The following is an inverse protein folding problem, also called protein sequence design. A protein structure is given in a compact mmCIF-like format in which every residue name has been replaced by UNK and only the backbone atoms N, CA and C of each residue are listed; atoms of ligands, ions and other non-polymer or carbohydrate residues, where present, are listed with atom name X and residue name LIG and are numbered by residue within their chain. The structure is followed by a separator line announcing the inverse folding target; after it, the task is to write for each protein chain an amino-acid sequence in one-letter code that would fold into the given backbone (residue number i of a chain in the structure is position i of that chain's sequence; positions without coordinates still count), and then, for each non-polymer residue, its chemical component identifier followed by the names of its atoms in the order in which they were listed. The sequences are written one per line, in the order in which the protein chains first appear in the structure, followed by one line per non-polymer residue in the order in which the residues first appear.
data_IF_447839792767
#
_entry.id   IF_447839792767
#
_cell.length_a   1.000
_cell.length_b   1.000
_cell.length_c   1.000
_cell.angle_alpha   90.00
_cell.angle_beta   90.00
_cell.angle_gamma   90.00
#
_symmetry.space_group_name_H-M   'P 1'
#
loop_
_entity.id
_entity.type
_entity.pdbx_description
1 polymer ?
#
# COMPACT_ATOMS: atom_id res chain seq x y z
N UNK A 1 -8.30 6.70 8.14
CA UNK A 1 -7.71 7.91 8.46
C UNK A 1 -6.52 7.79 8.15
N UNK A 2 -5.35 8.56 7.97
CA UNK A 2 -4.21 8.48 7.72
C UNK A 2 -3.42 8.83 9.13
N UNK A 3 -2.33 7.98 9.50
CA UNK A 3 -2.08 7.67 10.71
C UNK A 3 -0.30 8.25 11.18
N UNK A 4 -0.37 9.20 12.28
CA UNK A 4 1.21 9.17 12.63
C UNK A 4 2.26 8.02 13.57
N UNK A 5 3.08 7.00 12.86
CA UNK A 5 4.05 6.41 13.36
C UNK A 5 4.68 6.23 14.26
N UNK A 6 5.97 6.69 13.54
CA UNK A 6 7.55 6.93 13.81
C UNK A 6 7.75 8.77 13.14
N UNK A 7 7.40 9.25 12.40
CA UNK A 7 7.89 10.72 12.28
C UNK A 7 9.09 10.63 10.92
N UNK A 8 9.84 9.71 10.72
CA UNK A 8 11.03 9.49 9.86
C UNK A 8 10.80 8.66 8.98
N UNK A 9 9.30 8.50 8.10
CA UNK A 9 8.85 7.68 6.83
C UNK A 9 9.19 6.09 7.13
N UNK A 10 10.15 5.64 8.07
CA UNK A 10 10.26 4.17 7.99
C UNK A 10 8.93 2.80 8.23
N UNK A 11 7.92 3.68 8.81
CA UNK A 11 6.59 3.02 8.86
C UNK A 11 5.31 2.52 8.27
N UNK A 12 5.40 3.78 7.35
CA UNK A 12 4.07 3.70 6.36
C UNK A 12 2.58 3.44 6.98
N UNK A 13 2.87 4.01 8.21
CA UNK A 13 1.49 4.24 8.80
C UNK A 13 0.65 5.63 8.13
N UNK A 14 1.61 6.46 7.55
CA UNK A 14 1.19 8.02 7.12
C UNK A 14 0.87 8.08 5.38
N UNK A 15 0.66 6.66 4.91
CA UNK A 15 0.79 6.69 3.17
C UNK A 15 -0.17 7.36 2.76
N UNK A 16 0.38 8.18 2.16
CA UNK A 16 -1.08 8.85 1.02
C UNK A 16 -0.54 8.73 -0.20
N UNK A 17 -1.41 9.18 -1.42
CA UNK A 17 -1.13 9.24 -2.94
C UNK A 17 -0.99 10.64 -3.47
N UNK A 18 -0.01 10.86 -4.01
CA UNK A 18 -0.17 11.85 -4.62
C UNK A 18 -0.07 11.94 -6.20
N UNK A 19 -0.66 12.84 -6.68
CA UNK A 19 -1.36 12.37 -8.09
C UNK A 19 -0.77 14.37 -8.84
N UNK A 20 0.26 13.72 -9.56
CA UNK A 20 0.90 15.05 -10.44
C UNK A 20 0.34 15.22 -11.85
N UNK A 21 0.29 16.36 -12.31
CA UNK A 21 -0.18 15.85 -13.91
C UNK A 21 0.91 17.17 -14.83
N UNK A 22 2.52 16.31 -14.66
CA UNK A 22 3.62 16.92 -15.01
C UNK A 22 4.29 16.46 -15.99
N UNK A 23 4.40 14.81 -16.37
CA UNK A 23 3.99 13.83 -17.13
C UNK A 23 3.32 12.89 -17.84
N UNK A 24 3.71 12.78 -19.39
CA UNK A 24 3.25 11.52 -19.86
C UNK A 24 3.58 10.63 -19.70
N UNK A 25 3.51 9.54 -19.61
CA UNK A 25 2.21 9.39 -18.38
C UNK A 25 2.10 9.62 -17.42
N UNK A 26 0.48 9.81 -16.71
CA UNK A 26 0.44 9.96 -15.74
C UNK A 26 0.68 9.35 -14.52
N UNK A 27 1.82 9.43 -13.48
CA UNK A 27 1.77 8.32 -12.72
C UNK A 27 1.30 8.35 -11.05
N UNK A 28 1.00 7.64 -10.35
CA UNK A 28 0.81 7.86 -8.95
C UNK A 28 1.78 7.46 -8.44
N UNK A 29 2.17 7.86 -7.15
CA UNK A 29 3.32 7.90 -6.13
C UNK A 29 2.49 7.73 -4.85
N UNK A 30 3.00 6.77 -4.16
CA UNK A 30 2.56 6.95 -2.78
C UNK A 30 3.81 7.06 -2.10
N UNK A 31 2.92 7.77 -1.18
CA UNK A 31 4.75 9.00 -0.01
C UNK A 31 4.14 8.70 1.00
N UNK A 32 4.95 9.01 2.21
CA UNK A 32 4.43 9.28 3.42
C UNK A 32 4.50 10.49 3.77
N UNK A 33 3.45 11.32 4.04
CA UNK A 33 2.33 11.93 4.49
C UNK A 33 3.39 13.04 5.92
N UNK A 34 4.03 12.11 6.62
CA UNK A 34 5.00 12.80 7.39
C UNK A 34 6.19 13.55 7.21
N UNK A 35 6.27 13.52 6.02
CA UNK A 35 7.65 13.86 5.28
C UNK A 35 7.45 14.38 4.01
N UNK A 36 6.26 15.06 3.91
CA UNK A 36 6.06 15.75 2.53
C UNK A 36 5.12 17.46 3.27
N UNK A 37 6.30 18.33 2.94
CA UNK A 37 6.02 19.50 2.98
C UNK A 37 4.43 20.34 2.43
N UNK A 38 3.91 20.70 2.63
CA UNK A 38 2.28 21.00 2.23
C UNK A 38 3.01 22.08 0.89
N UNK A 39 3.98 23.16 0.95
CA UNK A 39 4.55 24.21 0.20
C UNK A 39 4.64 23.04 -1.47
N UNK A 40 4.94 21.74 -1.21
CA UNK A 40 5.30 20.76 -2.34
C UNK A 40 4.12 20.46 -3.29
N UNK A 41 2.83 20.59 -2.43
CA UNK A 41 1.49 20.46 -3.07
C UNK A 41 0.97 20.99 -3.95
N UNK A 42 1.61 21.94 -3.93
CA UNK A 42 1.32 22.88 -5.25
C UNK A 42 0.87 22.38 -6.41
N UNK A 43 -0.46 22.25 -6.91
CA UNK A 43 -0.82 21.76 -8.47
C UNK A 43 -0.87 20.14 -8.33
N UNK A 44 -0.88 19.08 -7.35
CA UNK A 44 -1.11 18.38 -6.74
C UNK A 44 -2.40 18.14 -6.37
N UNK A 45 -2.46 16.40 -6.63
CA UNK A 45 -3.94 15.67 -5.90
C UNK A 45 -3.90 15.15 -5.51
N UNK A 46 -3.88 15.13 -3.68
CA UNK A 46 -3.63 13.95 -2.55
C UNK A 46 -4.81 13.03 -2.25
N UNK A 47 -4.74 11.89 -2.12
CA UNK A 47 -5.77 10.67 -1.87
C UNK A 47 -5.51 10.00 -1.10
N UNK A 48 -6.17 10.31 0.17
CA UNK A 48 -6.20 9.03 1.16
C UNK A 48 -7.36 8.07 1.63
N UNK A 49 -7.05 7.28 2.75
CA UNK A 49 -8.00 5.88 2.92
C UNK A 49 -8.98 6.04 2.39
N UNK A 50 -9.69 7.59 3.14
CA UNK A 50 -11.28 7.78 3.10
C UNK A 50 -11.63 8.20 1.49
N UNK A 51 -10.70 8.51 0.36
CA UNK A 51 -11.03 9.09 -0.81
C UNK A 51 -10.70 7.87 -1.79
N UNK A 52 -10.86 6.43 -1.08
CA UNK A 52 -10.91 5.50 -2.19
C UNK A 52 -11.88 4.94 -1.54
N UNK A 53 -12.69 4.87 -0.77
CA UNK A 53 -14.22 4.24 -0.30
C UNK A 53 -14.03 4.29 1.39
N UNK A 54 -15.31 3.80 1.83
CA UNK A 54 -15.93 4.38 3.22
C UNK A 54 -16.64 3.35 3.55
N UNK A 55 -17.43 3.09 4.72
CA UNK A 55 -18.34 1.98 4.54
C UNK A 55 -19.86 2.48 4.76
N UNK A 56 -19.90 4.09 4.38
CA UNK A 56 -21.10 4.87 3.95
C UNK A 56 -21.49 4.98 2.79
N UNK A 57 -19.91 4.44 1.69
CA UNK A 57 -20.40 4.56 0.28
C UNK A 57 -20.37 2.77 0.41
N UNK A 58 -19.07 2.82 -0.47
CA UNK A 58 -18.78 1.86 -1.09
C UNK A 58 -17.11 0.94 -0.58
N UNK A 59 -17.21 -0.04 -0.25
CA UNK A 59 -15.56 0.10 -0.07
C UNK A 59 -15.30 -0.42 -1.25
N UNK A 60 -13.90 0.13 -1.50
CA UNK A 60 -13.06 0.00 -2.57
C UNK A 60 -12.65 -1.60 -2.06
N UNK A 61 -12.43 -2.44 -3.51
CA UNK A 61 -11.62 -4.01 -3.56
C UNK A 61 -10.74 -4.32 -2.19
N UNK A 62 -9.23 -2.92 -2.53
CA UNK A 62 -8.50 -3.59 -1.60
C UNK A 62 -8.92 -3.32 -0.11
N UNK A 63 -9.63 -2.59 0.16
CA UNK A 63 -9.96 -2.47 1.72
C UNK A 63 -11.29 -3.76 2.04
N UNK A 64 -11.83 -4.27 1.24
CA UNK A 64 -12.51 -5.22 1.26
C UNK A 64 -12.05 -6.78 1.42
N UNK A 65 -10.95 -6.40 0.89
CA UNK A 65 -9.82 -8.28 0.37
C UNK A 65 -8.97 -7.92 2.22
N UNK A 66 -9.13 -7.09 2.11
CA UNK A 66 -7.94 -6.90 3.24
C UNK A 66 -8.07 -6.92 4.83
N UNK A 67 -9.84 -6.75 4.73
CA UNK A 67 -10.77 -7.31 5.98
C UNK A 67 -11.09 -8.69 5.72
N UNK A 68 -11.62 -8.81 4.89
CA UNK A 68 -11.96 -10.78 4.85
C UNK A 68 -10.60 -11.59 4.87
N UNK A 69 -9.46 -11.19 4.74
CA UNK A 69 -8.42 -12.11 4.84
C UNK A 69 -7.88 -12.19 6.15
N UNK A 70 -8.51 -11.39 7.01
CA UNK A 70 -7.76 -11.03 8.21
C UNK A 70 -6.93 -10.40 8.30
N UNK A 71 -6.27 -9.89 7.07
CA UNK A 71 -5.33 -8.76 7.05
C UNK A 71 -5.07 -7.55 8.15
N UNK A 72 -6.17 -7.22 8.98
CA UNK A 72 -6.57 -6.16 9.81
C UNK A 72 -6.42 -6.40 11.72
N UNK A 73 -5.53 -6.38 12.45
CA UNK A 73 -5.83 -6.70 13.96
C UNK A 73 -5.90 -5.50 14.33
N UNK A 74 -4.87 -4.56 14.91
CA UNK A 74 -5.26 -3.51 15.72
C UNK A 74 -5.78 -2.43 14.75
N UNK A 75 -5.22 -2.70 13.80
CA UNK A 75 -6.18 -1.59 12.66
C UNK A 75 -5.13 -0.57 12.29
N UNK A 76 -4.18 -0.52 13.16
CA UNK A 76 -3.46 0.78 13.18
C UNK A 76 -2.73 1.26 11.49
N UNK A 77 -1.68 0.29 10.61
CA UNK A 77 -1.01 0.59 10.07
C UNK A 77 -1.91 -0.26 8.66
N UNK A 78 -3.19 -0.24 8.66
CA UNK A 78 -3.88 -0.86 7.88
C UNK A 78 -4.72 0.16 6.77
N UNK A 79 -4.29 1.66 7.04
CA UNK A 79 -4.49 2.50 5.94
C UNK A 79 -3.42 2.46 5.29
N UNK A 80 -2.26 2.58 5.87
CA UNK A 80 -1.25 2.35 4.98
C UNK A 80 -0.87 1.35 3.83
N UNK A 81 -1.18 0.20 4.33
CA UNK A 81 -1.18 -0.68 3.77
C UNK A 81 -2.00 -0.90 2.50
N UNK A 82 -3.46 -0.33 3.04
CA UNK A 82 -4.19 -0.46 1.57
C UNK A 82 -4.15 0.97 0.63
N UNK A 83 -2.99 1.97 1.45
CA UNK A 83 -3.04 2.79 0.01
C UNK A 83 -2.04 2.35 -1.14
N UNK A 84 -0.63 1.46 -0.19
CA UNK A 84 0.22 1.20 -1.30
C UNK A 84 -0.12 0.15 -1.84
N UNK A 85 -0.80 -0.87 -1.74
CA UNK A 85 -1.47 -1.45 -2.52
C UNK A 85 -2.23 -0.46 -4.01
N UNK A 86 -3.22 0.31 -3.57
CA UNK A 86 -3.69 0.73 -4.36
C UNK A 86 -3.22 1.60 -5.41
N UNK A 87 -1.97 2.16 -4.76
CA UNK A 87 -1.37 3.14 -5.78
C UNK A 87 -0.14 2.11 -6.83
N UNK A 88 -0.35 0.73 -6.26
CA UNK A 88 0.75 -0.48 -7.22
C UNK A 88 -0.94 -0.66 -8.42
N UNK A 89 -1.96 -0.96 -7.71
CA UNK A 89 -2.98 -1.64 -9.06
C UNK A 89 -3.19 -0.12 -9.89
N UNK A 90 -2.86 1.35 -9.47
CA UNK A 90 -3.42 2.09 -10.36
C UNK A 90 -2.18 2.31 -11.37
N UNK A 91 -1.30 1.76 -11.28
CA UNK A 91 0.04 2.04 -12.30
C UNK A 91 0.12 0.44 -13.22
N UNK A 92 -0.45 -0.30 -12.24
CA UNK A 92 -0.52 -1.88 -12.39
C UNK A 92 -1.66 -2.53 -12.51
N UNK A 93 -2.46 -2.58 -13.46
CA UNK A 93 -3.79 -3.56 -12.97
C UNK A 93 -3.68 -4.79 -12.62
N UNK A 94 -2.85 -5.37 -13.45
CA UNK A 94 -2.50 -6.72 -12.98
C UNK A 94 -1.21 -7.02 -12.55
N UNK A 95 -0.97 -6.80 -11.17
CA UNK A 95 0.33 -7.04 -10.53
C UNK A 95 0.48 -8.38 -10.32
N UNK A 96 2.05 -8.92 -10.32
CA UNK A 96 2.41 -9.98 -10.32
C UNK A 96 2.88 -9.83 -8.32
N UNK A 97 3.08 -11.26 -7.96
CA UNK A 97 3.33 -11.62 -6.60
C UNK A 97 4.15 -10.61 -5.94
N UNK A 98 5.36 -10.72 -7.09
CA UNK A 98 6.80 -9.99 -6.41
C UNK A 98 6.57 -8.21 -6.50
N UNK A 99 5.69 -7.71 -7.54
CA UNK A 99 5.28 -6.49 -7.12
C UNK A 99 4.40 -6.39 -5.53
N UNK A 100 3.84 -7.23 -5.24
CA UNK A 100 2.93 -7.33 -4.30
C UNK A 100 3.77 -7.08 -3.18
N UNK A 101 4.83 -8.57 -3.19
CA UNK A 101 5.50 -8.35 -1.66
C UNK A 101 7.49 -7.36 -1.92
N UNK A 102 7.62 -7.37 -2.94
CA UNK A 102 8.85 -7.56 -2.70
C UNK A 102 9.28 -5.67 -3.19
N UNK A 103 8.64 -5.27 -4.48
CA UNK A 103 9.36 -3.97 -4.95
C UNK A 103 8.29 -2.61 -5.02
N UNK A 104 6.86 -3.22 -4.53
CA UNK A 104 6.27 -1.29 -4.37
C UNK A 104 5.04 -1.56 -3.54
N UNK A 105 4.86 -2.51 -3.19
CA UNK A 105 3.06 -2.93 -2.46
C UNK A 105 3.46 -2.57 -0.66
N UNK A 106 4.67 -3.01 -0.01
CA UNK A 106 5.44 -2.94 0.88
C UNK A 106 6.55 -2.48 1.91
N UNK A 107 7.45 -2.38 1.06
CA UNK A 107 8.56 -1.54 1.08
C UNK A 107 8.70 -0.69 2.36
N UNK A 108 7.91 0.06 2.51
CA UNK A 108 8.10 1.03 3.93
C UNK A 108 6.54 0.47 4.45
N UNK A 109 5.76 -0.56 4.85
CA UNK A 109 4.87 -0.56 5.53
C UNK A 109 5.39 -1.27 6.61
N UNK A 110 4.79 -1.37 7.56
CA UNK A 110 5.38 -1.80 9.23
C UNK A 110 4.15 -2.35 9.93
N UNK A 111 3.97 -3.98 10.10
CA UNK A 111 2.92 -4.47 11.06
C UNK A 111 3.50 -5.46 12.00
N UNK A 112 2.86 -4.86 12.86
CA UNK A 112 3.29 -5.70 14.23
C UNK A 112 2.46 -6.50 14.93
N UNK A 113 1.56 -6.74 14.37
CA UNK A 113 0.39 -7.53 14.79
C UNK A 113 -0.06 -8.53 14.26
N UNK A 114 0.20 -9.26 12.44
CA UNK A 114 -0.29 -9.66 11.31
C UNK A 114 0.53 -10.83 11.06
N UNK A 115 1.77 -10.13 11.18
CA UNK A 115 2.52 -10.75 10.64
C UNK A 115 2.94 -11.15 9.25
N UNK A 116 2.53 -10.36 8.64
CA UNK A 116 2.33 -9.75 7.00
C UNK A 116 1.29 -10.69 6.23
N UNK A 117 1.47 -12.45 6.91
CA UNK A 117 0.24 -13.60 6.07
C UNK A 117 -0.68 -12.76 5.49
N UNK A 118 -1.34 -12.75 6.54
CA UNK A 118 -2.68 -12.55 6.32
C UNK A 118 -3.35 -11.30 5.07
N UNK A 119 -2.25 -9.92 5.37
CA UNK A 119 -2.25 -9.26 4.37
C UNK A 119 -1.86 -9.74 2.86
N UNK A 120 -0.91 -10.27 2.86
CA UNK A 120 -0.10 -10.75 1.60
C UNK A 120 -1.26 -11.49 0.38
N UNK A 121 -1.79 -12.91 1.61
CA UNK A 121 -2.88 -13.60 1.27
C UNK A 121 -4.41 -12.67 0.67
N UNK A 122 -4.56 -11.94 1.30
CA UNK A 122 -5.59 -10.96 0.88
C UNK A 122 -5.03 -10.10 -0.57
N UNK A 123 -4.14 -10.00 -0.41
CA UNK A 123 -3.60 -9.08 -2.07
C UNK A 123 -3.35 -9.58 -3.01
N UNK A 124 -2.70 -11.32 -2.67
CA UNK A 124 -2.55 -12.56 -3.83
C UNK A 124 -3.73 -12.64 -5.38
N UNK A 125 -4.72 -12.44 -4.15
CA UNK A 125 -6.23 -12.10 -5.05
C UNK A 125 -6.57 -11.42 -6.31
N UNK A 126 -5.43 -10.22 -6.08
CA UNK A 126 -5.30 -9.14 -7.43
C UNK A 126 -4.26 -10.00 -8.24
N UNK A 127 -3.47 -11.13 -8.42
CA UNK A 127 -2.35 -10.89 -9.03
C UNK A 127 -3.08 -12.74 -9.83
N UNK A 128 -2.60 -12.54 -10.91
CA UNK A 128 -2.90 -13.74 -11.48
C UNK A 128 -2.20 -15.28 -11.54
N UNK A 129 -2.88 -16.26 -11.37
CA UNK A 129 -2.27 -17.78 -10.67
C UNK A 129 -1.87 -17.97 -11.59
N UNK A 130 -0.24 -18.15 -11.75
CA UNK A 130 0.87 -18.78 -12.50
C UNK A 130 1.15 -20.00 -11.55
N UNK A 131 0.41 -21.18 -12.41
CA UNK A 131 0.77 -22.21 -11.56
C UNK A 131 1.86 -22.82 -11.54
N UNK A 132 2.96 -22.07 -11.19
CA UNK A 132 4.53 -22.41 -11.33
C UNK A 132 5.85 -22.30 -10.97
N UNK A 133 5.24 -21.65 -9.58
CA UNK A 133 6.35 -21.59 -8.12
C UNK A 133 5.53 -21.92 -6.91
N UNK A 134 6.46 -23.26 -6.13
CA UNK A 134 6.31 -23.70 -5.18
C UNK A 134 6.54 -22.44 -3.72
N UNK A 135 6.12 -22.24 -2.49
CA UNK A 135 6.01 -21.70 -2.06
C UNK A 135 7.50 -21.78 -0.97
N UNK A 136 8.50 -21.63 -1.65
CA UNK A 136 10.30 -21.91 -0.60
C UNK A 136 11.04 -20.27 -0.53
N UNK A 137 10.29 -18.90 -0.97
CA UNK A 137 11.28 -18.43 -0.03
C UNK A 137 10.34 -17.08 0.76
N UNK A 138 10.39 -17.29 1.48
CA UNK A 138 10.04 -16.60 2.84
C UNK A 138 10.62 -15.71 3.24
N UNK A 139 12.14 -15.96 2.73
CA UNK A 139 13.45 -14.88 3.75
C UNK A 139 14.07 -13.87 3.14
N UNK A 140 13.93 -12.99 2.35
CA UNK A 140 14.24 -11.74 2.04
C UNK A 140 13.84 -10.17 1.74
N UNK A 141 12.54 -10.40 3.35
CA UNK A 141 12.02 -9.17 3.18
C UNK A 141 12.48 -7.38 3.97
N UNK A 142 14.09 -7.55 4.46
CA UNK A 142 15.21 -7.27 4.96
C UNK A 142 15.70 -5.94 5.08
N UNK A 143 16.29 -5.90 3.51
CA UNK A 143 17.25 -5.44 2.81
C UNK A 143 16.63 -4.55 1.45
N UNK A 144 15.59 -4.24 1.21
CA UNK A 144 15.59 -3.58 0.50
C UNK A 144 15.35 -1.49 1.21
N UNK A 145 16.36 -0.93 0.86
CA UNK A 145 16.02 0.32 1.38
C UNK A 145 14.86 0.94 0.76
N UNK A 146 14.15 2.08 1.99
CA UNK A 146 13.29 2.73 1.83
C UNK A 146 13.26 4.40 1.05
N UNK A 147 14.23 4.34 0.45
CA UNK A 147 14.40 5.63 0.05
C UNK A 147 14.44 6.01 -1.69
#
# INVERSE_FOLDING_TARGET
GTKYGCGGGGCGACMVILFMNVSDPIIHSSVNACLLPVCQLHGAAVTTVEGIGSTKTKLHPVQERIAKAHGSQCGFCTPGMMMSMYTLLRNNPQPTMEDVTVTDGFKCNLCRCTGYRPIVDGYRTFCEVNSSRPDSHFHFWVNYPCV
#
